data_IF_380959296314
#
_entry.id   IF_380959296314
#
_cell.length_a   1.000
_cell.length_b   1.000
_cell.length_c   1.000
_cell.angle_alpha   90.00
_cell.angle_beta   90.00
_cell.angle_gamma   90.00
#
_symmetry.space_group_name_H-M   'P 1'
#
loop_
_entity.id
_entity.type
_entity.pdbx_description
1 polymer ?
#
# COMPACT_ATOMS: atom_id res chain seq x y z
N UNK A 1 -44.11 -19.90 -19.40
CA UNK A 1 -43.46 -19.10 -18.68
C UNK A 1 -42.44 -18.88 -17.99
N UNK A 2 -41.67 -18.81 -17.77
CA UNK A 2 -40.30 -19.38 -17.19
C UNK A 2 -39.90 -18.13 -16.17
N UNK A 3 -40.70 -18.60 -15.06
CA UNK A 3 -39.60 -17.51 -14.22
C UNK A 3 -37.95 -17.73 -13.68
N UNK A 4 -36.98 -16.89 -14.55
CA UNK A 4 -35.89 -16.84 -13.89
C UNK A 4 -35.67 -15.88 -13.04
N UNK A 5 -35.42 -16.55 -12.00
CA UNK A 5 -34.08 -16.06 -11.15
C UNK A 5 -33.47 -14.50 -11.61
N UNK A 6 -33.16 -13.55 -10.82
CA UNK A 6 -32.11 -13.28 -9.68
C UNK A 6 -31.84 -12.26 -9.37
N UNK A 7 -31.60 -12.17 -8.02
CA UNK A 7 -31.04 -11.50 -7.58
C UNK A 7 -30.24 -10.27 -7.69
N UNK A 8 -30.94 -8.65 -7.02
CA UNK A 8 -30.00 -7.87 -7.28
C UNK A 8 -30.38 -6.84 -6.04
N UNK A 9 -30.02 -7.53 -5.02
CA UNK A 9 -30.39 -6.65 -3.75
C UNK A 9 -29.17 -7.22 -2.49
N UNK A 10 -27.86 -7.38 -3.40
CA UNK A 10 -26.44 -7.28 -1.85
C UNK A 10 -25.81 -6.22 -2.45
N UNK A 11 -26.14 -5.06 -1.55
CA UNK A 11 -25.30 -4.07 -1.72
C UNK A 11 -24.77 -4.22 0.10
N UNK A 12 -23.43 -5.18 -0.28
CA UNK A 12 -22.81 -5.50 0.68
C UNK A 12 -21.45 -4.58 0.50
N UNK A 13 -21.76 -3.68 1.55
CA UNK A 13 -20.49 -2.68 2.10
C UNK A 13 -19.08 -3.20 2.24
N UNK A 14 -18.75 -3.61 1.40
CA UNK A 14 -17.46 -3.93 0.96
C UNK A 14 -16.80 -3.78 2.22
N UNK A 15 -16.26 -4.56 3.45
CA UNK A 15 -15.64 -3.45 3.83
C UNK A 15 -13.94 -3.47 3.43
N UNK A 16 -13.70 -2.45 3.21
CA UNK A 16 -12.43 -1.63 2.71
C UNK A 16 -11.38 -2.96 3.08
N UNK A 17 -10.71 -3.70 2.88
CA UNK A 17 -9.65 -4.12 3.44
C UNK A 17 -8.33 -3.81 2.80
N UNK A 18 -8.25 -2.84 4.04
CA UNK A 18 -7.06 -1.67 4.00
C UNK A 18 -5.65 -2.45 4.30
N UNK A 19 -4.74 -3.11 3.30
CA UNK A 19 -3.81 -3.77 3.67
C UNK A 19 -2.96 -2.43 4.31
N UNK A 20 -2.21 -2.33 5.74
CA UNK A 20 -1.04 -1.53 5.89
C UNK A 20 0.59 -2.14 5.53
N UNK A 21 1.12 -2.34 4.88
CA UNK A 21 2.54 -2.42 4.81
C UNK A 21 3.56 -1.35 5.45
N UNK A 22 4.36 -2.45 6.32
CA UNK A 22 5.42 -1.04 6.46
C UNK A 22 6.67 -1.61 6.07
N UNK A 23 7.41 -0.69 5.41
CA UNK A 23 8.68 -0.87 4.92
C UNK A 23 9.75 -0.26 6.03
N UNK A 24 10.06 -1.63 6.57
CA UNK A 24 12.06 -0.70 7.56
C UNK A 24 12.98 -0.59 6.55
N UNK A 25 14.30 0.14 6.89
CA UNK A 25 15.19 0.21 6.63
C UNK A 25 15.75 1.08 5.47
N UNK A 26 14.54 1.82 5.17
CA UNK A 26 14.88 2.57 3.51
C UNK A 26 16.23 3.97 4.24
N UNK A 27 17.01 3.81 3.32
CA UNK A 27 17.94 5.24 3.35
C UNK A 27 17.35 6.42 2.44
N UNK A 28 17.43 7.50 2.78
CA UNK A 28 17.42 8.82 2.31
C UNK A 28 17.78 8.74 0.78
N UNK A 29 18.34 8.24 0.04
CA UNK A 29 18.52 8.22 -1.47
C UNK A 29 17.62 7.51 -1.63
N UNK A 30 17.37 6.14 -1.17
CA UNK A 30 15.83 5.13 -1.65
C UNK A 30 14.91 6.04 -1.51
N UNK A 31 14.61 6.89 -0.81
CA UNK A 31 13.08 7.39 -0.29
C UNK A 31 13.05 8.45 -1.63
N UNK A 32 14.29 9.34 -2.24
CA UNK A 32 14.10 10.26 -2.96
C UNK A 32 13.93 9.15 -4.29
N UNK A 33 14.46 8.61 -4.51
CA UNK A 33 14.18 7.39 -5.53
C UNK A 33 12.73 6.96 -5.68
N UNK A 34 12.00 6.38 -4.72
CA UNK A 34 10.87 6.33 -4.33
C UNK A 34 10.09 7.47 -4.99
N UNK A 35 10.36 8.83 -4.43
CA UNK A 35 9.35 9.72 -4.57
C UNK A 35 9.32 10.24 -6.26
N UNK A 36 10.81 9.85 -7.24
CA UNK A 36 10.80 9.60 -8.74
C UNK A 36 9.82 8.55 -8.86
N UNK A 37 9.62 7.36 -8.19
CA UNK A 37 8.60 6.22 -9.35
C UNK A 37 9.90 5.28 -9.77
N UNK A 38 10.69 5.47 -8.82
CA UNK A 38 12.41 4.45 -8.99
C UNK A 38 12.86 4.07 -8.01
N UNK A 39 13.88 3.30 -8.49
CA UNK A 39 14.53 2.84 -7.11
C UNK A 39 14.05 1.33 -6.62
N UNK A 40 15.00 0.34 -5.87
CA UNK A 40 14.38 -0.72 -5.03
C UNK A 40 13.12 -0.48 -4.37
N UNK A 41 12.94 0.01 -3.52
CA UNK A 41 11.40 0.24 -3.16
C UNK A 41 10.48 0.67 -3.99
N UNK A 42 10.45 1.10 -4.73
CA UNK A 42 9.42 1.63 -5.52
C UNK A 42 9.05 0.35 -5.86
N UNK A 43 10.03 -0.65 -6.99
CA UNK A 43 9.88 -1.85 -7.43
C UNK A 43 8.97 -2.83 -6.01
N UNK A 44 9.60 -2.64 -5.16
CA UNK A 44 9.13 -3.71 -4.02
C UNK A 44 7.51 -3.73 -3.51
N UNK A 45 7.52 -2.40 -3.74
CA UNK A 45 5.84 -1.94 -3.17
C UNK A 45 5.27 -2.00 -4.72
N UNK A 46 5.57 -2.45 -5.85
CA UNK A 46 5.00 -2.90 -7.05
C UNK A 46 4.49 -4.06 -6.68
N UNK A 47 5.50 -4.86 -6.42
CA UNK A 47 6.15 -6.74 -6.54
C UNK A 47 4.94 -6.96 -5.34
N UNK A 48 4.38 -6.50 -4.41
CA UNK A 48 4.03 -6.32 -3.49
C UNK A 48 2.08 -6.76 -3.72
N UNK A 49 2.37 -5.13 -4.40
CA UNK A 49 0.89 -4.81 -4.91
C UNK A 49 0.18 -6.27 -6.01
N UNK A 50 1.02 -6.42 -6.88
CA UNK A 50 0.89 -7.55 -7.64
C UNK A 50 0.60 -8.95 -7.17
N UNK A 51 1.32 -9.28 -5.78
CA UNK A 51 0.64 -10.78 -5.40
C UNK A 51 -0.16 -10.76 -4.42
N UNK A 52 -0.67 -9.23 -4.37
CA UNK A 52 -1.97 -9.11 -3.55
C UNK A 52 -3.00 -9.50 -4.36
N UNK A 53 -2.95 -8.83 -5.50
CA UNK A 53 -3.79 -8.44 -6.44
C UNK A 53 -3.98 -10.09 -7.28
N UNK A 54 -3.00 -10.78 -7.33
CA UNK A 54 -2.96 -12.42 -7.66
C UNK A 54 -3.78 -12.75 -6.37
N UNK A 55 -3.41 -13.30 -5.46
CA UNK A 55 -4.42 -13.75 -4.16
C UNK A 55 -5.44 -13.48 -3.84
N UNK A 56 -6.31 -12.36 -4.91
CA UNK A 56 -7.33 -11.95 -4.57
C UNK A 56 -7.40 -11.10 -3.43
N UNK A 57 -6.41 -10.61 -2.39
CA UNK A 57 -6.54 -9.65 -1.55
C UNK A 57 -7.29 -8.34 -1.32
N UNK A 58 -6.85 -7.92 -2.53
CA UNK A 58 -7.17 -6.21 -3.10
C UNK A 58 -7.10 -6.52 -4.62
N UNK A 59 -8.55 -5.11 -5.03
CA UNK A 59 -8.42 -5.35 -6.29
C UNK A 59 -7.59 -4.78 -7.32
N UNK A 60 -7.98 -4.61 -8.69
CA UNK A 60 -6.69 -4.30 -9.93
C UNK A 60 -6.90 -3.15 -10.06
N UNK A 61 -7.74 -2.46 -9.43
CA UNK A 61 -7.92 -1.01 -9.88
C UNK A 61 -7.70 0.05 -8.50
N UNK A 62 -6.89 -0.92 -7.62
CA UNK A 62 -6.63 0.08 -6.38
C UNK A 62 -5.72 1.54 -6.57
N UNK A 63 -5.91 2.39 -5.31
CA UNK A 63 -5.32 3.26 -5.37
C UNK A 63 -4.39 3.49 -4.40
N UNK A 64 -3.27 2.99 -3.93
CA UNK A 64 -2.56 3.12 -3.25
C UNK A 64 -1.91 4.44 -2.76
N UNK A 65 -1.86 4.76 -1.43
CA UNK A 65 -1.46 5.88 -0.20
C UNK A 65 -0.05 5.17 0.28
N UNK A 66 0.78 6.06 0.10
CA UNK A 66 1.86 5.89 0.72
C UNK A 66 2.54 6.99 1.86
N UNK A 67 2.73 6.39 3.23
CA UNK A 67 3.27 7.16 4.18
C UNK A 67 4.85 6.95 4.27
N UNK A 68 5.46 7.97 3.87
CA UNK A 68 6.90 7.72 4.70
C UNK A 68 7.29 8.63 6.31
N UNK A 69 7.23 7.81 6.91
CA UNK A 69 7.87 8.33 8.35
C UNK A 69 9.26 8.50 8.85
N UNK A 70 10.19 9.32 8.92
CA UNK A 70 11.13 9.85 9.70
C UNK A 70 11.20 9.80 11.04
N UNK A 71 12.08 8.95 11.44
CA UNK A 71 12.39 9.14 12.92
C UNK A 71 13.37 11.05 13.35
N UNK A 72 12.68 11.23 13.76
CA UNK A 72 13.18 12.68 14.25
C UNK A 72 14.75 12.38 15.14
N UNK A 73 16.01 12.96 14.57
CA UNK A 73 16.93 12.44 15.13
C UNK A 73 16.98 13.67 16.50
N UNK A 74 17.32 12.74 17.80
CA UNK A 74 17.39 13.52 18.82
C UNK A 74 19.17 14.49 18.49
N UNK A 75 18.71 15.77 19.29
CA UNK A 75 19.80 17.01 19.41
C UNK A 75 20.34 16.57 20.47
N UNK A 76 21.54 15.95 20.38
CA UNK A 76 22.75 15.61 21.22
C UNK A 76 22.88 16.88 21.83
N UNK A 77 22.60 17.58 22.83
CA UNK A 77 23.03 18.47 23.35
C UNK A 77 24.56 18.68 23.22
N UNK A 78 24.93 20.42 22.98
CA UNK A 78 26.47 20.63 23.45
C UNK A 78 27.16 19.95 24.96
N UNK A 79 26.17 19.71 25.31
CA UNK A 79 26.80 19.54 27.08
C UNK A 79 27.09 18.11 27.09
N UNK A 80 27.04 16.82 26.73
CA UNK A 80 27.06 15.93 26.69
C UNK A 80 27.78 14.99 26.00
#
# INVERSE_FOLDING_TARGET
MVMSSDTSEKSLKQQANTVVLEFGGAKSDDIDDLRRGEGKVFKRIGQTIEKLQESGEISDNIQPIIVILKKKKSKKGLLD
#
